data_IF_789405067906
#
_entry.id   IF_789405067906
#
_cell.length_a   1.000
_cell.length_b   1.000
_cell.length_c   1.000
_cell.angle_alpha   90.00
_cell.angle_beta   90.00
_cell.angle_gamma   90.00
#
_symmetry.space_group_name_H-M   'P 1'
#
loop_
_entity.id
_entity.type
_entity.pdbx_description
1 polymer ?
#
# COMPACT_ATOMS: atom_id res chain seq x y z
N UNK A 1 -46.09 -25.11 55.02
CA UNK A 1 -44.96 -24.96 55.83
C UNK A 1 -43.58 -24.49 54.68
N UNK A 2 -43.16 -23.46 54.26
CA UNK A 2 -42.70 -22.07 55.20
C UNK A 2 -41.16 -23.07 55.52
N UNK A 3 -39.86 -22.81 54.72
CA UNK A 3 -39.04 -21.61 55.13
C UNK A 3 -38.39 -21.02 53.44
N UNK A 4 -38.09 -19.79 53.03
CA UNK A 4 -37.11 -19.25 52.57
C UNK A 4 -36.28 -19.15 53.54
N UNK A 5 -34.87 -18.58 53.01
CA UNK A 5 -33.61 -18.45 53.71
C UNK A 5 -32.82 -17.75 52.26
N UNK A 6 -32.95 -16.44 52.23
CA UNK A 6 -31.84 -15.74 50.96
C UNK A 6 -30.51 -15.61 51.51
N UNK A 7 -29.17 -16.14 51.30
CA UNK A 7 -28.35 -14.51 51.70
C UNK A 7 -27.38 -15.01 50.60
N UNK A 8 -26.52 -13.65 49.94
CA UNK A 8 -25.75 -13.61 49.48
C UNK A 8 -24.18 -13.38 50.04
N UNK A 9 -23.40 -14.02 48.96
CA UNK A 9 -21.51 -13.65 48.80
C UNK A 9 -21.53 -13.42 47.39
N UNK A 10 -21.24 -11.80 47.62
CA UNK A 10 -20.09 -11.28 46.24
C UNK A 10 -18.81 -11.62 46.72
N UNK A 11 -18.05 -11.71 45.56
CA UNK A 11 -17.02 -11.49 45.61
C UNK A 11 -16.47 -10.93 44.26
N UNK A 12 -16.39 -9.96 43.70
CA UNK A 12 -15.58 -9.12 43.03
C UNK A 12 -14.54 -9.65 42.52
N UNK A 13 -13.75 -10.11 41.24
CA UNK A 13 -12.06 -10.04 41.36
C UNK A 13 -11.97 -9.34 39.81
N UNK A 14 -12.06 -8.03 39.99
CA UNK A 14 -11.54 -7.00 39.14
C UNK A 14 -11.33 -7.31 37.57
N UNK A 15 -11.42 -6.12 36.85
CA UNK A 15 -11.15 -5.51 36.04
C UNK A 15 -10.14 -5.92 35.60
N UNK A 16 -9.95 -6.67 34.38
CA UNK A 16 -8.49 -6.82 33.19
C UNK A 16 -8.84 -6.02 32.00
N UNK A 17 -9.04 -4.88 32.07
CA UNK A 17 -9.53 -4.53 30.80
C UNK A 17 -7.82 -4.36 29.79
N UNK A 18 -8.59 -5.85 28.91
CA UNK A 18 -6.96 -5.73 27.79
C UNK A 18 -7.57 -4.77 26.45
N UNK A 19 -6.64 -3.72 26.83
CA UNK A 19 -6.49 -2.86 25.66
C UNK A 19 -5.99 -3.60 24.27
N UNK A 20 -6.89 -4.40 23.44
CA UNK A 20 -6.28 -4.92 22.66
C UNK A 20 -5.72 -3.69 21.76
N UNK A 21 -4.18 -3.81 21.91
CA UNK A 21 -3.50 -2.95 21.26
C UNK A 21 -3.89 -3.59 19.65
N UNK A 22 -4.86 -1.87 18.84
CA UNK A 22 -4.74 -2.15 17.09
C UNK A 22 -3.19 -1.99 16.94
N UNK A 23 -2.59 -2.94 17.22
CA UNK A 23 -1.43 -3.09 15.86
C UNK A 23 -1.99 -2.81 14.33
N UNK A 24 -2.10 -1.66 13.81
CA UNK A 24 -1.97 -1.21 13.01
C UNK A 24 -1.00 -1.78 12.38
N UNK A 25 -1.05 -3.13 11.03
CA UNK A 25 -0.71 -3.23 10.09
C UNK A 25 0.15 -2.57 9.86
N UNK A 26 1.31 -2.22 9.96
CA UNK A 26 2.38 -1.08 9.51
C UNK A 26 2.33 -1.99 8.00
N UNK A 27 2.30 -1.72 7.04
CA UNK A 27 2.48 -2.21 5.42
C UNK A 27 3.77 -2.56 5.81
N UNK A 28 4.19 -4.17 5.97
CA UNK A 28 5.38 -4.87 6.33
C UNK A 28 6.57 -3.68 5.18
N UNK A 29 6.95 -3.34 5.48
CA UNK A 29 7.97 -2.55 4.70
C UNK A 29 8.66 -3.83 3.87
N UNK A 30 8.12 -4.20 2.75
CA UNK A 30 8.72 -5.06 1.88
C UNK A 30 10.09 -4.37 1.40
N UNK A 31 11.61 -5.55 1.61
CA UNK A 31 12.69 -4.87 1.41
C UNK A 31 12.72 -4.45 0.08
N UNK A 32 13.62 -3.83 -0.75
CA UNK A 32 13.99 -3.18 -1.91
C UNK A 32 13.66 -4.30 -2.92
N UNK A 33 13.10 -4.66 -3.66
CA UNK A 33 12.97 -5.27 -4.32
C UNK A 33 14.57 -5.88 -4.87
N UNK A 34 14.29 -7.04 -5.71
CA UNK A 34 15.69 -7.47 -6.11
C UNK A 34 16.21 -6.30 -7.41
N UNK A 35 15.52 -5.49 -7.89
CA UNK A 35 16.12 -4.54 -8.99
C UNK A 35 15.95 -2.72 -8.50
N UNK A 36 16.26 -3.13 -6.93
CA UNK A 36 16.61 -1.74 -5.92
C UNK A 36 15.42 -0.52 -5.88
N UNK A 37 13.96 -0.60 -5.96
CA UNK A 37 13.07 0.31 -5.89
C UNK A 37 13.04 0.04 -4.44
N UNK A 38 12.28 0.98 -3.74
CA UNK A 38 11.63 1.31 -2.60
C UNK A 38 11.04 0.30 -1.60
N UNK A 39 11.65 0.60 -0.81
CA UNK A 39 10.37 -0.69 0.15
C UNK A 39 8.94 0.35 -0.23
N UNK A 40 7.81 -0.90 -0.03
CA UNK A 40 6.17 -0.86 -0.37
C UNK A 40 6.36 -0.06 -2.54
N UNK A 41 7.40 -0.14 -2.80
CA UNK A 41 7.27 0.48 -4.28
C UNK A 41 6.89 -0.48 -5.22
N UNK A 42 7.01 -1.00 -6.55
CA UNK A 42 6.36 -1.88 -7.50
C UNK A 42 7.34 -1.62 -8.55
N UNK A 43 8.26 -2.50 -8.80
CA UNK A 43 9.05 -2.69 -10.15
C UNK A 43 7.73 -2.31 -11.66
N UNK A 44 8.19 -1.29 -12.51
CA UNK A 44 7.28 -1.76 -13.69
C UNK A 44 8.49 -1.75 -15.15
N UNK A 45 7.96 -2.30 -16.18
CA UNK A 45 8.77 -2.46 -17.07
C UNK A 45 8.37 -1.10 -18.18
N UNK A 46 9.04 -0.55 -18.51
CA UNK A 46 8.93 0.83 -19.27
C UNK A 46 7.76 0.39 -20.71
N UNK A 47 8.34 -1.08 -21.19
CA UNK A 47 7.67 -1.39 -22.28
C UNK A 47 5.96 -1.49 -21.71
N UNK A 48 6.09 -2.54 -20.99
CA UNK A 48 4.62 -2.46 -20.50
C UNK A 48 3.72 -1.27 -19.92
N UNK A 49 4.47 -0.23 -19.45
CA UNK A 49 3.62 1.22 -19.21
C UNK A 49 3.33 1.70 -20.54
N UNK A 50 4.24 1.84 -21.90
CA UNK A 50 3.94 2.66 -23.30
C UNK A 50 2.64 1.72 -23.49
N UNK A 51 2.71 0.10 -23.13
CA UNK A 51 1.94 -0.45 -23.72
C UNK A 51 0.16 0.05 -23.04
N UNK A 52 0.52 0.30 -21.83
CA UNK A 52 -0.54 1.36 -20.92
C UNK A 52 -1.17 2.22 -21.56
N UNK A 53 -0.22 3.00 -22.41
CA UNK A 53 -0.58 4.57 -23.07
C UNK A 53 0.47 5.46 -22.24
N UNK A 54 1.18 5.28 -21.04
CA UNK A 54 2.52 5.95 -21.01
C UNK A 54 3.46 6.48 -21.76
N UNK A 55 3.62 8.23 -21.45
CA UNK A 55 4.43 8.92 -22.85
C UNK A 55 5.80 7.83 -22.84
N UNK A 56 6.31 7.75 -24.00
CA UNK A 56 7.93 7.27 -24.22
C UNK A 56 9.29 8.04 -23.55
N UNK A 57 8.17 9.86 -23.50
CA UNK A 57 9.50 10.71 -23.28
C UNK A 57 9.32 10.92 -21.78
N UNK A 58 7.97 10.58 -21.42
CA UNK A 58 8.23 10.63 -19.68
C UNK A 58 9.06 9.65 -19.27
N UNK A 59 8.62 8.05 -19.78
CA UNK A 59 9.82 7.44 -19.13
C UNK A 59 11.30 7.59 -19.54
N UNK A 60 11.47 7.88 -20.47
CA UNK A 60 13.04 8.42 -20.44
C UNK A 60 13.55 9.44 -19.69
N UNK A 61 12.56 9.79 -19.32
CA UNK A 61 13.59 11.22 -18.26
C UNK A 61 13.34 10.12 -16.43
N UNK A 62 12.21 9.22 -16.42
CA UNK A 62 12.73 8.50 -15.47
C UNK A 62 13.09 7.48 -15.40
N UNK A 63 13.78 6.54 -15.85
CA UNK A 63 14.50 5.51 -16.65
C UNK A 63 16.03 6.02 -16.74
N UNK A 64 16.62 6.56 -16.44
CA UNK A 64 17.81 7.39 -16.15
C UNK A 64 19.15 6.56 -16.51
N UNK A 65 18.98 5.18 -16.34
CA UNK A 65 19.78 4.11 -16.81
C UNK A 65 19.78 3.20 -18.39
N UNK A 66 18.50 3.44 -18.94
CA UNK A 66 17.83 3.01 -20.13
C UNK A 66 17.86 1.55 -20.00
N UNK A 67 17.53 0.73 -18.90
CA UNK A 67 17.57 -0.41 -18.79
C UNK A 67 16.06 -1.15 -18.73
N UNK A 68 15.23 -0.08 -19.27
CA UNK A 68 13.65 -0.84 -18.86
C UNK A 68 12.97 -0.42 -17.67
N UNK A 69 13.60 0.11 -16.82
CA UNK A 69 13.22 -0.66 -15.60
C UNK A 69 12.76 0.15 -14.71
N UNK A 70 11.49 1.21 -13.99
CA UNK A 70 11.15 2.28 -13.36
C UNK A 70 10.42 1.37 -11.90
N UNK A 71 10.39 2.15 -11.22
CA UNK A 71 10.03 2.19 -9.48
C UNK A 71 8.79 3.11 -9.68
N UNK A 72 7.70 2.68 -9.21
CA UNK A 72 6.74 3.40 -8.61
C UNK A 72 5.51 2.73 -7.89
N UNK A 73 4.48 3.51 -7.16
CA UNK A 73 3.71 3.15 -5.98
C UNK A 73 2.65 2.94 -6.81
N UNK A 74 1.84 1.76 -6.73
CA UNK A 74 -0.02 1.64 -7.48
C UNK A 74 -0.84 1.95 -6.40
N UNK A 75 -1.42 3.18 -7.11
CA UNK A 75 -2.88 3.08 -6.07
C UNK A 75 -3.37 1.44 -5.68
N UNK A 76 -4.01 1.72 -4.19
CA UNK A 76 -4.66 0.67 -4.12
C UNK A 76 -5.61 0.13 -4.79
N UNK A 77 -6.46 -0.47 -5.07
CA UNK A 77 -7.56 -1.09 -6.15
C UNK A 77 -8.95 -0.10 -5.31
N UNK A 78 -9.00 0.18 -4.02
CA UNK A 78 -10.05 1.17 -3.68
C UNK A 78 -9.84 2.64 -4.35
N UNK A 79 -8.56 2.95 -4.15
CA UNK A 79 -8.01 4.32 -4.15
C UNK A 79 -8.36 4.41 -5.80
N UNK A 80 -7.80 3.59 -6.40
CA UNK A 80 -8.03 3.64 -7.85
C UNK A 80 -9.66 4.07 -8.35
N UNK A 81 -9.93 3.41 -7.75
CA UNK A 81 -11.67 3.51 -8.33
C UNK A 81 -12.09 4.93 -8.17
N UNK A 82 -11.42 4.94 -6.45
CA UNK A 82 -12.41 6.61 -6.01
C UNK A 82 -11.31 8.06 -7.00
N UNK A 83 -10.07 7.86 -7.53
CA UNK A 83 -9.46 8.60 -8.31
C UNK A 83 -10.08 8.31 -9.96
N UNK A 84 -10.64 7.22 -10.23
CA UNK A 84 -11.09 6.94 -11.42
C UNK A 84 -12.48 8.07 -11.78
N UNK A 85 -13.07 7.28 -10.60
CA UNK A 85 -14.62 7.87 -10.76
C UNK A 85 -14.47 9.57 -10.81
N UNK A 86 -13.55 10.33 -10.69
CA UNK A 86 -13.84 11.57 -11.41
C UNK A 86 -13.68 12.15 -12.64
N UNK A 87 -13.34 11.12 -13.39
CA UNK A 87 -13.35 11.24 -14.69
C UNK A 87 -14.46 10.43 -15.46
N UNK A 88 -15.17 10.83 -16.22
CA UNK A 88 -16.25 10.77 -16.96
C UNK A 88 -16.44 9.14 -17.85
N UNK A 89 -15.20 8.84 -17.97
CA UNK A 89 -14.90 7.71 -19.04
C UNK A 89 -14.31 6.75 -17.96
N UNK A 90 -13.52 6.79 -16.71
CA UNK A 90 -12.37 6.05 -16.12
C UNK A 90 -11.28 6.45 -16.21
N UNK A 91 -10.60 6.03 -15.81
CA UNK A 91 -9.27 6.02 -16.18
C UNK A 91 -9.13 4.88 -16.92
N UNK A 92 -8.36 4.59 -18.02
CA UNK A 92 -7.64 4.10 -18.85
C UNK A 92 -6.05 3.47 -18.83
N UNK A 93 -5.95 4.11 -17.48
CA UNK A 93 -4.16 3.63 -17.23
C UNK A 93 -4.63 3.34 -15.75
N UNK A 94 -3.72 2.48 -15.62
CA UNK A 94 -3.32 2.36 -13.78
C UNK A 94 -2.77 3.82 -13.43
N UNK A 95 -3.14 3.83 -12.05
CA UNK A 95 -2.51 5.30 -11.75
C UNK A 95 -1.41 4.66 -10.74
N UNK A 96 -0.04 5.37 -11.30
CA UNK A 96 1.46 5.07 -10.55
C UNK A 96 1.77 6.19 -10.21
N UNK A 97 1.67 6.25 -8.83
CA UNK A 97 2.20 7.43 -7.75
C UNK A 97 3.42 7.47 -7.48
N UNK A 98 4.31 8.20 -7.98
CA UNK A 98 5.93 8.82 -7.39
C UNK A 98 6.65 7.44 -8.48
N UNK A 99 7.47 8.23 -9.45
CA UNK A 99 8.10 7.68 -10.35
C UNK A 99 9.45 7.74 -10.32
N UNK A 100 10.60 6.88 -10.30
CA UNK A 100 12.06 6.93 -10.51
C UNK A 100 12.67 5.80 -11.19
N UNK A 101 13.84 5.52 -11.15
CA UNK A 101 14.55 4.92 -11.47
C UNK A 101 14.86 3.50 -10.51
N UNK A 102 15.28 2.49 -10.68
CA UNK A 102 15.09 1.24 -10.11
C UNK A 102 16.35 1.05 -9.45
N UNK A 103 17.77 1.69 -9.92
CA UNK A 103 19.18 1.99 -9.96
C UNK A 103 19.52 3.05 -8.01
N UNK A 104 18.71 3.01 -7.66
CA UNK A 104 18.59 3.99 -6.31
C UNK A 104 19.25 5.37 -6.41
N UNK A 105 19.06 6.13 -7.50
CA UNK A 105 19.83 7.36 -7.30
C UNK A 105 21.14 7.16 -7.21
N UNK A 106 22.02 6.24 -7.42
CA UNK A 106 23.04 6.18 -7.93
C UNK A 106 23.52 5.55 -9.38
N UNK A 107 23.08 7.02 -10.00
CA UNK A 107 23.62 8.13 -10.11
C UNK A 107 24.98 8.18 -11.46
N UNK A 108 24.62 8.75 -12.37
CA UNK A 108 25.49 8.92 -13.67
C UNK A 108 26.08 10.23 -12.33
#
# INVERSE_FOLDING_TARGET
MIRTLRTYAAATLLAGSAVAVAVGAAPAGAAPDSQGCPSGWTTYETSFLVDHGFSPTFLAQVDLNGDGIICGTPLSPQQQKKFCSQFPDGCQQPVILGTRDNTNGKGY
#
